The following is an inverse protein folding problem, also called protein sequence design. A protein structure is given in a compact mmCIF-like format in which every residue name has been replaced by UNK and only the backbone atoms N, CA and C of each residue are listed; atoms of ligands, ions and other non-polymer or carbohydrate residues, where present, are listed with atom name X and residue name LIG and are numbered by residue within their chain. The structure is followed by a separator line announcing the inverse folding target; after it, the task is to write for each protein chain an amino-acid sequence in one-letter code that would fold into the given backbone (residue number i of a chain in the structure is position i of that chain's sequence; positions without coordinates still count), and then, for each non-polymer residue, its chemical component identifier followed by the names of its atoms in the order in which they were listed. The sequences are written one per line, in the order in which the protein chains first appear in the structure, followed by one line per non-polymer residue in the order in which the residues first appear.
data_IF_575534299075
#
_entry.id   IF_575534299075
#
_cell.length_a   1.000
_cell.length_b   1.000
_cell.length_c   1.000
_cell.angle_alpha   90.00
_cell.angle_beta   90.00
_cell.angle_gamma   90.00
#
_symmetry.space_group_name_H-M   'P 1'
#
loop_
_entity.id
_entity.type
_entity.pdbx_description
1 polymer ?
#
# COMPACT_ATOMS: atom_id res chain seq x y z
N UNK A 1 -15.20 7.17 18.72
CA UNK A 1 -13.75 6.48 18.70
C UNK A 1 -13.52 7.22 16.78
N UNK A 2 -12.40 7.81 16.72
CA UNK A 2 -11.67 8.38 15.65
C UNK A 2 -11.50 6.97 14.67
N UNK A 3 -12.81 7.44 13.07
CA UNK A 3 -12.97 5.99 12.35
C UNK A 3 -11.46 6.28 12.36
N UNK A 4 -10.72 4.99 12.95
CA UNK A 4 -9.69 4.12 12.06
C UNK A 4 -9.84 4.19 10.24
N UNK A 5 -9.16 5.06 9.71
CA UNK A 5 -10.02 4.97 7.77
C UNK A 5 -8.97 3.22 7.39
N UNK A 6 -9.79 2.62 7.05
CA UNK A 6 -9.24 1.42 6.99
C UNK A 6 -8.47 1.02 6.19
N UNK A 7 -7.01 0.17 5.66
CA UNK A 7 -6.32 -0.12 4.77
C UNK A 7 -6.60 -0.06 3.91
N UNK A 8 -8.00 -0.06 2.91
CA UNK A 8 -8.48 0.19 1.53
C UNK A 8 -8.60 1.37 1.32
N UNK A 9 -9.30 2.49 2.52
CA UNK A 9 -9.18 3.49 2.55
C UNK A 9 -7.60 4.36 1.85
N UNK A 10 -6.86 4.02 2.90
CA UNK A 10 -5.17 4.32 2.90
C UNK A 10 -4.71 4.22 1.73
N UNK A 11 -5.44 2.74 1.03
CA UNK A 11 -4.25 2.28 0.05
C UNK A 11 -4.94 3.35 -1.19
N UNK A 12 -6.14 3.61 -1.11
CA UNK A 12 -7.31 4.30 -2.51
C UNK A 12 -6.37 5.82 -2.23
N UNK A 13 -5.80 6.58 -1.38
CA UNK A 13 -5.37 7.87 -0.96
C UNK A 13 -4.22 7.58 -1.80
N UNK A 14 -3.08 6.84 -1.26
CA UNK A 14 -1.78 6.36 -1.75
C UNK A 14 -1.58 5.75 -3.25
N UNK A 15 -2.65 5.53 -3.73
CA UNK A 15 -3.04 5.10 -5.10
C UNK A 15 -3.16 6.66 -5.82
N UNK A 16 -4.53 7.27 -5.44
CA UNK A 16 -3.88 8.35 -6.16
C UNK A 16 -2.89 9.37 -6.40
N UNK A 17 -2.29 9.52 -5.05
CA UNK A 17 -1.10 9.90 -4.95
C UNK A 17 0.29 9.59 -5.95
N UNK A 18 0.13 8.56 -6.08
CA UNK A 18 0.82 7.58 -6.72
C UNK A 18 0.54 8.31 -8.16
N UNK A 19 -0.49 7.99 -8.67
CA UNK A 19 -0.92 8.57 -10.31
C UNK A 19 -0.36 10.08 -10.69
N UNK A 20 -0.61 11.11 -9.29
CA UNK A 20 -0.13 12.21 -9.55
C UNK A 20 0.91 12.29 -9.45
N UNK A 21 1.95 11.34 -8.81
CA UNK A 21 3.44 11.75 -8.89
C UNK A 21 4.07 11.48 -10.25
N UNK A 22 3.00 10.06 -10.84
CA UNK A 22 3.57 9.58 -12.05
C UNK A 22 3.40 10.39 -13.27
N UNK A 23 2.11 10.78 -13.26
CA UNK A 23 1.98 12.11 -14.08
C UNK A 23 2.93 13.48 -14.43
N UNK A 24 4.43 13.40 -13.54
CA UNK A 24 4.81 14.38 -13.27
C UNK A 24 6.70 14.13 -13.39
N UNK A 25 6.53 12.67 -14.02
CA UNK A 25 8.00 11.75 -13.76
C UNK A 25 8.87 12.30 -15.20
N UNK A 26 8.21 12.61 -15.99
CA UNK A 26 8.58 13.44 -17.24
C UNK A 26 8.54 14.48 -17.52
N UNK A 27 9.24 15.54 -17.26
CA UNK A 27 8.87 17.08 -17.30
C UNK A 27 9.01 17.69 -18.51
N UNK A 28 8.62 19.10 -18.72
CA UNK A 28 8.06 19.49 -20.14
C UNK A 28 9.47 19.29 -21.24
N UNK A 29 10.46 19.15 -21.15
CA UNK A 29 11.61 18.78 -21.81
C UNK A 29 12.17 17.73 -21.60
N UNK A 30 11.31 16.75 -21.24
CA UNK A 30 11.75 15.53 -22.08
C UNK A 30 12.64 14.94 -20.99
N UNK A 31 13.32 15.26 -19.91
CA UNK A 31 14.20 15.27 -18.22
C UNK A 31 13.04 14.40 -17.72
N UNK A 32 13.98 13.76 -16.47
CA UNK A 32 13.39 12.67 -15.78
C UNK A 32 13.25 13.97 -14.11
N UNK A 33 12.07 14.36 -13.98
CA UNK A 33 11.77 14.54 -12.72
C UNK A 33 12.09 13.84 -11.60
N UNK A 34 13.39 14.09 -10.76
CA UNK A 34 13.77 13.74 -9.91
C UNK A 34 12.94 13.59 -8.53
N UNK A 35 12.40 14.52 -8.11
CA UNK A 35 10.96 14.63 -7.29
C UNK A 35 9.89 13.86 -7.22
N UNK A 36 9.48 13.66 -8.26
CA UNK A 36 8.33 12.50 -8.67
C UNK A 36 8.39 11.26 -8.16
N UNK A 37 10.12 10.94 -8.91
CA UNK A 37 10.30 10.11 -8.89
C UNK A 37 10.94 9.23 -7.38
N UNK A 38 11.35 10.24 -6.23
CA UNK A 38 11.76 9.57 -5.00
C UNK A 38 9.81 10.15 -4.72
N UNK A 39 9.20 10.56 -4.94
CA UNK A 39 7.67 10.27 -4.28
C UNK A 39 7.20 9.31 -4.41
N UNK A 40 7.11 8.68 -5.76
CA UNK A 40 6.53 7.18 -6.13
C UNK A 40 7.11 6.70 -5.61
N UNK A 41 8.78 6.20 -5.09
CA UNK A 41 9.57 5.45 -4.20
C UNK A 41 8.97 5.07 -2.71
N UNK A 42 8.79 6.82 -2.59
CA UNK A 42 7.78 6.21 -0.91
C UNK A 42 6.78 6.20 -0.70
N UNK A 43 5.86 6.42 -2.13
CA UNK A 43 4.14 5.91 -1.87
C UNK A 43 4.75 4.39 -2.26
N UNK A 44 5.02 3.82 -2.84
CA UNK A 44 5.10 2.42 -3.76
C UNK A 44 5.62 1.85 -2.17
N UNK A 45 6.57 1.85 -1.00
CA UNK A 45 6.80 1.78 0.25
C UNK A 45 6.13 1.58 0.81
N UNK A 46 5.12 2.99 0.75
CA UNK A 46 3.95 2.17 2.36
C UNK A 46 2.98 1.52 1.33
N UNK A 47 2.24 1.72 0.17
CA UNK A 47 1.47 0.52 -0.21
C UNK A 47 1.98 -0.42 -0.09
N UNK A 48 3.31 -1.04 -0.17
CA UNK A 48 3.73 -2.72 0.08
C UNK A 48 3.55 -2.84 1.50
N UNK A 49 4.16 -1.94 2.48
CA UNK A 49 3.89 -2.30 3.51
C UNK A 49 2.27 -2.52 4.43
N UNK A 50 1.54 -1.81 3.67
CA UNK A 50 -0.10 -2.11 4.30
C UNK A 50 -0.15 -3.62 3.21
N UNK A 51 0.03 -3.72 2.44
CA UNK A 51 -0.26 -5.06 1.77
C UNK A 51 0.35 -6.42 2.69
N UNK A 52 1.90 -6.20 3.08
CA UNK A 52 1.96 -6.61 3.76
C UNK A 52 1.93 -7.16 5.52
N UNK A 53 1.28 -6.33 5.98
CA UNK A 53 0.46 -6.27 7.11
C UNK A 53 -0.87 -6.90 6.95
N UNK A 54 -1.39 -6.68 5.92
CA UNK A 54 -3.07 -7.61 5.61
C UNK A 54 -2.79 -9.16 5.18
N UNK A 55 -1.36 -9.39 4.59
CA UNK A 55 -0.99 -10.49 4.22
C UNK A 55 -0.59 -11.57 5.95
N UNK A 56 -0.16 -10.57 6.61
CA UNK A 56 0.33 -10.67 8.10
C UNK A 56 -1.18 -11.82 8.74
N UNK A 57 -1.83 -10.38 8.76
CA UNK A 57 -3.34 -10.81 9.24
C UNK A 57 -4.26 -11.97 8.98
N UNK A 58 -3.93 -12.14 7.23
CA UNK A 58 -4.44 -13.50 6.90
C UNK A 58 -3.99 -14.73 6.91
N UNK A 59 -2.91 -14.30 6.86
CA UNK A 59 -2.08 -15.73 8.10
C UNK A 59 -2.13 -16.05 9.14
N UNK A 60 -2.42 -14.84 9.88
CA UNK A 60 -2.68 -15.35 11.00
C UNK A 60 -4.06 -16.10 11.45
N UNK A 61 -5.04 -15.69 10.67
CA UNK A 61 -6.92 -15.99 10.53
C UNK A 61 -6.53 -17.29 10.14
N UNK A 62 -6.15 -17.76 8.62
CA UNK A 62 -5.85 -19.25 8.19
C UNK A 62 -4.85 -20.11 9.16
N UNK A 63 -4.23 -19.55 9.41
CA UNK A 63 -3.39 -20.67 10.95
C UNK A 63 -4.48 -21.14 12.11
N UNK A 64 -5.13 -20.23 12.67
CA UNK A 64 -6.33 -19.79 13.43
C UNK A 64 -7.43 -21.28 13.28
N UNK A 65 -7.69 -21.08 11.97
CA UNK A 65 -8.96 -21.65 11.33
C UNK A 65 -8.45 -23.45 11.20
N UNK A 66 -6.78 -22.97 10.73
CA UNK A 66 -6.60 -24.90 11.17
C UNK A 66 -6.54 -25.67 11.75
N UNK A 67 -5.72 -24.67 12.79
CA UNK A 67 -5.86 -24.99 14.44
C UNK A 67 -6.89 -25.51 14.97
N UNK A 68 -8.33 -25.05 14.51
CA UNK A 68 -9.53 -25.11 15.14
C UNK A 68 -10.01 -26.99 14.30
N UNK A 69 -9.57 -26.70 13.51
CA UNK A 69 -10.13 -27.95 12.26
C UNK A 69 -9.42 -29.53 12.93
N UNK A 70 -8.13 -29.06 13.44
CA UNK A 70 -7.36 -30.17 13.77
C UNK A 70 -7.87 -30.31 15.64
N UNK A 71 -8.46 -29.53 15.77
CA UNK A 71 -8.91 -30.24 17.54
C UNK A 71 -10.16 -30.84 17.66
N UNK A 72 -10.89 -31.37 16.53
CA UNK A 72 -12.15 -32.20 16.53
C UNK A 72 -11.66 -33.73 16.16
#
# INVERSE_FOLDING_TARGET
MPRSTSNLDRLARLQEEYDTANASVINETGGRNREALLRLSEVAGEMACIHEDEAAEMRRAAGAAYDLAMTK
#
